data_IF_690481308483
#
_entry.id   IF_690481308483
#
_cell.length_a   1.000
_cell.length_b   1.000
_cell.length_c   1.000
_cell.angle_alpha   90.00
_cell.angle_beta   90.00
_cell.angle_gamma   90.00
#
_symmetry.space_group_name_H-M   'P 1'
#
loop_
_entity.id
_entity.type
_entity.pdbx_description
1 polymer ?
#
# COMPACT_ATOMS: atom_id res chain seq x y z
N UNK A 1 -5.28 -13.43 7.35
CA UNK A 1 -5.56 -12.08 7.26
C UNK A 1 -4.10 -11.63 7.58
N UNK A 2 -3.27 -10.95 7.04
CA UNK A 2 -2.38 -10.06 7.15
C UNK A 2 -1.94 -9.30 8.87
N UNK A 3 -0.54 -9.33 9.16
CA UNK A 3 -0.38 -8.24 10.11
C UNK A 3 0.39 -7.30 9.81
N UNK A 4 -0.09 -5.77 9.52
CA UNK A 4 0.81 -5.11 8.95
C UNK A 4 1.40 -4.16 10.74
N UNK A 5 2.64 -4.46 10.43
CA UNK A 5 3.26 -3.39 11.51
C UNK A 5 3.87 -2.44 10.74
N UNK A 6 3.35 -1.19 11.39
CA UNK A 6 3.39 0.58 11.33
C UNK A 6 4.36 1.16 12.03
N UNK A 7 5.59 1.73 11.52
CA UNK A 7 6.57 2.35 12.24
C UNK A 7 7.03 3.72 11.54
N UNK A 8 6.59 4.46 12.78
CA UNK A 8 7.70 5.89 12.20
C UNK A 8 9.13 5.83 12.28
N UNK A 9 9.89 6.28 11.99
CA UNK A 9 11.58 6.68 12.41
C UNK A 9 11.67 7.86 12.40
N UNK A 10 12.68 8.43 13.00
CA UNK A 10 13.37 9.69 12.91
C UNK A 10 14.36 9.95 12.37
N UNK A 11 14.97 8.72 12.01
CA UNK A 11 16.64 8.62 11.19
C UNK A 11 17.75 8.98 12.39
N UNK A 12 18.37 9.86 12.51
CA UNK A 12 19.15 11.09 13.35
C UNK A 12 18.74 11.30 14.58
N UNK A 13 17.32 11.73 14.77
CA UNK A 13 17.47 12.20 16.00
C UNK A 13 17.39 11.33 17.06
N UNK A 14 17.12 11.72 18.22
CA UNK A 14 17.28 11.16 19.71
C UNK A 14 16.05 10.95 19.97
N UNK A 15 14.51 10.77 18.90
CA UNK A 15 13.52 10.55 19.46
C UNK A 15 13.29 8.84 19.09
N UNK A 16 12.77 7.97 20.11
CA UNK A 16 12.16 6.54 20.12
C UNK A 16 11.87 6.55 18.70
N UNK A 17 11.53 5.10 17.87
CA UNK A 17 10.68 4.75 16.84
C UNK A 17 9.11 4.49 17.71
N UNK A 18 8.09 5.12 16.47
CA UNK A 18 6.86 4.62 17.11
C UNK A 18 6.42 3.50 16.54
N UNK A 19 6.32 2.45 17.07
CA UNK A 19 6.22 1.19 16.51
C UNK A 19 4.32 0.97 17.08
N UNK A 20 3.41 0.58 16.34
CA UNK A 20 2.25 -0.54 16.50
C UNK A 20 2.04 -1.46 15.28
N UNK A 21 0.99 -2.07 15.57
CA UNK A 21 0.60 -3.23 14.48
C UNK A 21 -1.16 -2.88 14.15
N UNK A 22 -1.51 -3.16 12.91
CA UNK A 22 -2.86 -3.17 12.47
C UNK A 22 -3.14 -4.71 11.58
N UNK A 23 -4.52 -5.20 11.93
CA UNK A 23 -4.57 -6.43 10.87
C UNK A 23 -5.77 -5.23 9.82
N UNK A 24 -6.03 -4.33 10.26
CA UNK A 24 -6.87 -3.25 8.70
C UNK A 24 -6.62 -2.98 7.92
N UNK A 25 -6.18 -3.52 6.83
CA UNK A 25 -5.14 -2.83 5.61
C UNK A 25 -5.81 -1.17 5.77
N UNK A 26 -6.78 -0.52 5.48
CA UNK A 26 -7.35 0.74 5.53
C UNK A 26 -6.60 1.27 6.87
N UNK A 27 -6.87 1.12 7.98
CA UNK A 27 -6.37 1.56 8.86
C UNK A 27 -4.19 2.04 8.92
N UNK A 28 -3.87 1.10 7.70
CA UNK A 28 -2.41 0.96 7.59
C UNK A 28 -2.15 1.89 6.38
N UNK A 29 -3.26 1.70 5.33
CA UNK A 29 -3.31 3.43 4.52
C UNK A 29 -3.42 4.25 5.14
N UNK A 30 -4.14 4.84 6.43
CA UNK A 30 -4.23 5.91 6.45
C UNK A 30 -3.06 6.32 7.24
N UNK A 31 -2.48 5.28 8.23
CA UNK A 31 -1.41 5.67 8.64
C UNK A 31 0.28 6.19 7.41
N UNK A 32 -0.11 5.15 6.50
CA UNK A 32 1.07 5.94 5.54
C UNK A 32 0.49 7.46 4.76
N UNK A 33 -0.67 7.74 4.72
CA UNK A 33 -1.52 8.50 4.24
C UNK A 33 -1.25 10.17 5.02
N UNK A 34 -1.73 9.97 6.48
CA UNK A 34 -2.23 10.96 7.22
C UNK A 34 -1.80 11.12 8.86
N UNK A 35 -0.97 10.12 8.88
CA UNK A 35 0.09 10.02 10.56
C UNK A 35 0.98 10.55 10.36
N UNK A 36 1.26 10.96 11.95
CA UNK A 36 2.36 11.81 11.70
C UNK A 36 3.31 11.89 13.11
N UNK A 37 4.57 11.76 12.87
CA UNK A 37 4.98 12.11 14.30
C UNK A 37 4.78 12.77 15.42
N UNK A 38 4.47 12.77 16.88
CA UNK A 38 4.14 13.98 17.65
C UNK A 38 5.66 14.51 18.09
N UNK A 39 6.83 14.31 17.72
CA UNK A 39 8.26 14.42 18.24
C UNK A 39 8.84 15.37 16.83
N UNK A 40 8.93 14.99 15.88
CA UNK A 40 9.81 15.50 14.87
C UNK A 40 8.91 15.87 13.82
N UNK A 41 9.23 16.93 12.74
CA UNK A 41 8.38 17.15 11.09
C UNK A 41 9.75 16.37 10.19
N UNK A 42 10.85 15.97 10.57
CA UNK A 42 11.72 14.78 9.39
C UNK A 42 11.63 13.27 10.06
N UNK A 43 10.55 13.04 9.61
CA UNK A 43 10.02 11.31 9.99
C UNK A 43 10.07 10.93 8.69
N UNK A 44 10.02 9.20 8.94
CA UNK A 44 9.97 8.15 7.74
C UNK A 44 8.71 7.15 8.17
N UNK A 45 7.99 7.24 7.41
CA UNK A 45 6.52 6.01 7.80
C UNK A 45 6.84 4.31 6.74
N UNK A 46 6.78 3.81 7.66
CA UNK A 46 6.78 2.22 6.80
C UNK A 46 5.67 1.58 7.29
N UNK A 47 5.40 1.12 6.42
CA UNK A 47 4.16 -0.20 6.75
C UNK A 47 5.20 -1.83 6.32
N UNK A 48 5.16 -2.45 7.34
CA UNK A 48 5.82 -4.02 7.00
C UNK A 48 4.91 -4.83 7.21
N UNK A 49 4.91 -5.94 5.71
CA UNK A 49 3.61 -7.08 5.68
C UNK A 49 4.54 -7.53 4.86
N UNK A 50 4.25 -9.37 5.35
CA UNK A 50 4.62 -10.23 4.28
C UNK A 50 6.26 -10.62 3.71
N UNK A 51 7.11 -10.10 4.86
CA UNK A 51 8.72 -9.16 4.04
C UNK A 51 8.90 -8.33 3.15
N UNK A 52 7.90 -7.51 2.65
CA UNK A 52 7.88 -6.23 1.89
C UNK A 52 7.53 -5.04 3.08
N UNK A 53 8.27 -4.14 2.71
CA UNK A 53 8.23 -2.73 2.92
C UNK A 53 7.44 -1.45 2.43
N UNK A 54 6.62 -0.72 2.49
CA UNK A 54 6.17 0.28 2.19
C UNK A 54 6.34 1.51 2.81
N UNK A 55 7.32 2.40 2.70
CA UNK A 55 7.57 3.47 3.01
C UNK A 55 7.60 4.87 2.14
N UNK A 56 7.33 5.48 3.17
CA UNK A 56 6.82 7.40 3.05
C UNK A 56 7.52 8.22 3.72
N UNK A 57 8.71 8.80 3.22
CA UNK A 57 9.39 10.05 3.31
C UNK A 57 8.83 11.44 2.74
N UNK A 58 10.46 12.10 2.08
CA UNK A 58 10.21 13.11 1.52
C UNK A 58 10.84 12.64 0.33
N UNK A 59 11.62 11.56 0.00
CA UNK A 59 11.97 11.29 -1.27
C UNK A 59 11.51 10.14 -1.94
N UNK A 60 10.36 9.18 -1.15
CA UNK A 60 9.87 7.80 -1.28
C UNK A 60 8.56 8.17 -0.69
N UNK A 61 7.77 7.55 -1.82
CA UNK A 61 6.22 8.01 -1.60
C UNK A 61 5.57 6.51 -1.94
N UNK A 62 5.87 5.30 -1.33
CA UNK A 62 4.84 3.44 -1.54
C UNK A 62 3.17 3.99 -1.18
N UNK A 63 2.84 4.94 -1.07
CA UNK A 63 1.15 4.92 -0.81
C UNK A 63 0.93 4.39 -1.95
N UNK A 64 0.39 4.43 -3.19
CA UNK A 64 -0.16 3.84 -4.41
C UNK A 64 0.71 2.28 -3.96
N UNK A 65 1.60 1.81 -4.66
CA UNK A 65 2.07 0.69 -4.50
C UNK A 65 1.12 -0.38 -3.11
N UNK A 66 1.08 0.45 -1.46
CA UNK A 66 0.38 -0.52 -0.92
C UNK A 66 -1.07 -0.05 -1.07
N UNK A 67 -1.70 0.63 -1.53
CA UNK A 67 -3.26 0.51 -2.10
C UNK A 67 -3.33 -0.38 -3.31
N UNK A 68 -2.67 -0.69 -3.79
CA UNK A 68 -2.73 -1.55 -5.22
C UNK A 68 -2.57 -3.16 -4.59
N UNK A 69 -1.79 -3.27 -3.84
CA UNK A 69 -1.61 -4.65 -3.16
C UNK A 69 -2.32 -5.19 -2.14
N UNK A 70 -3.06 -4.38 -0.91
CA UNK A 70 -3.82 -4.47 -0.53
C UNK A 70 -4.99 -3.83 0.38
N UNK A 71 -5.59 -2.80 -0.78
CA UNK A 71 -6.90 -2.04 -0.77
C UNK A 71 -7.34 -2.52 -2.14
N UNK A 72 -8.11 -3.89 -2.13
CA UNK A 72 -8.77 -3.89 -3.65
C UNK A 72 -10.30 -3.46 -2.95
N UNK A 73 -10.52 -1.83 -3.60
CA UNK A 73 -11.56 -1.20 -3.38
C UNK A 73 -12.96 -2.03 -4.35
N UNK A 74 -13.69 -2.83 -3.87
CA UNK A 74 -14.38 -4.17 -4.15
C UNK A 74 -14.63 -4.21 -5.81
N UNK A 75 -14.36 -3.94 -6.70
CA UNK A 75 -14.34 -4.73 -8.01
C UNK A 75 -12.96 -5.34 -8.43
N UNK A 76 -12.97 -6.83 -8.00
CA UNK A 76 -12.82 -7.87 -9.39
C UNK A 76 -13.33 -9.05 -9.55
N UNK A 77 -14.37 -9.37 -9.24
CA UNK A 77 -15.36 -9.84 -9.61
C UNK A 77 -15.89 -9.51 -11.50
N UNK A 78 -15.84 -10.15 -11.98
CA UNK A 78 -16.19 -10.25 -13.48
C UNK A 78 -14.67 -8.67 -14.26
N UNK A 79 -13.89 -9.34 -14.90
CA UNK A 79 -13.36 -8.85 -15.90
C UNK A 79 -12.01 -9.42 -16.21
N UNK A 80 -11.53 -10.39 -15.73
CA UNK A 80 -10.64 -11.17 -16.29
C UNK A 80 -10.85 -12.46 -17.53
N UNK A 81 -11.85 -12.26 -17.67
CA UNK A 81 -12.09 -13.45 -18.77
C UNK A 81 -12.89 -13.33 -19.89
N UNK A 82 -13.26 -11.77 -20.38
CA UNK A 82 -14.03 -11.89 -21.72
C UNK A 82 -13.63 -10.79 -23.25
N UNK A 83 -11.72 -10.45 -22.49
CA UNK A 83 -11.48 -9.77 -23.51
C UNK A 83 -10.83 -10.79 -24.83
N UNK A 84 -10.27 -12.12 -24.36
CA UNK A 84 -9.89 -13.24 -25.38
C UNK A 84 -10.81 -13.47 -26.56
N UNK A 85 -11.87 -13.23 -26.46
CA UNK A 85 -13.32 -14.15 -27.56
C UNK A 85 -13.60 -13.30 -28.78
N UNK A 86 -13.52 -11.63 -28.59
CA UNK A 86 -13.81 -11.25 -29.80
C UNK A 86 -13.06 -10.71 -30.60
N UNK A 87 -11.78 -10.98 -30.76
CA UNK A 87 -10.53 -10.73 -31.71
C UNK A 87 -10.78 -11.64 -32.92
N UNK A 88 -11.20 -12.92 -32.88
CA UNK A 88 -11.35 -13.66 -33.58
C UNK A 88 -12.60 -13.99 -34.77
N UNK A 89 -14.10 -13.38 -34.16
CA UNK A 89 -14.64 -13.28 -35.07
C UNK A 89 -14.90 -12.84 -36.60
N UNK A 90 -13.49 -12.07 -36.96
CA UNK A 90 -13.87 -10.72 -38.12
C UNK A 90 -12.57 -12.08 -39.31
N UNK A 91 -12.30 -12.75 -39.10
CA UNK A 91 -11.37 -13.61 -40.27
C UNK A 91 -12.53 -14.70 -40.82
N UNK A 92 -13.97 -14.34 -40.89
CA UNK A 92 -14.65 -15.57 -42.19
C UNK A 92 -16.00 -14.48 -42.34
N UNK A 93 -15.35 -13.54 -43.50
CA UNK A 93 -16.16 -13.19 -44.79
C UNK A 93 -15.57 -12.98 -45.51
N UNK A 94 -15.12 -14.00 -47.00
CA UNK A 94 -15.17 -13.73 -48.27
C UNK A 94 -15.42 -15.04 -48.40
#
# INVERSE_FOLDING_TARGET
>A
MAFFKLKITHGLSHYPDIITTTRDPQRALQFLKYDVSPYSRGFTKIVIVDNKQYVKNLANNATAEFQSDYIHDGECSVFTLLSSKILFARWNRK
#
